data_IF_457693643786
#
_entry.id   IF_457693643786
#
_cell.length_a   1.000
_cell.length_b   1.000
_cell.length_c   1.000
_cell.angle_alpha   90.00
_cell.angle_beta   90.00
_cell.angle_gamma   90.00
#
_symmetry.space_group_name_H-M   'P 1'
#
loop_
_entity.id
_entity.type
_entity.pdbx_description
1 polymer ?
#
# COMPACT_ATOMS: atom_id res chain seq x y z
N UNK A 1 -9.13 -25.01 -10.34
CA UNK A 1 -7.92 -25.25 -9.95
C UNK A 1 -7.71 -23.89 -9.99
N UNK A 2 -7.91 -23.01 -9.43
CA UNK A 2 -7.46 -21.76 -9.24
C UNK A 2 -7.20 -20.92 -7.94
N UNK A 3 -6.90 -21.86 -6.89
CA UNK A 3 -6.88 -21.34 -5.88
C UNK A 3 -5.34 -21.62 -4.94
N UNK A 4 -4.52 -21.12 -5.69
CA UNK A 4 -3.10 -21.63 -4.44
C UNK A 4 -2.62 -20.08 -5.50
N UNK A 5 -2.35 -20.00 -6.67
CA UNK A 5 -1.21 -18.51 -7.01
C UNK A 5 -2.62 -17.33 -6.90
N UNK A 6 -3.61 -17.51 -6.27
CA UNK A 6 -3.86 -16.19 -6.04
C UNK A 6 -3.92 -15.79 -4.15
N UNK A 7 -3.88 -17.14 -3.42
CA UNK A 7 -3.25 -17.15 -1.79
C UNK A 7 -1.89 -16.63 -2.43
N UNK A 8 -1.56 -16.55 -3.07
CA UNK A 8 0.25 -16.03 -3.30
C UNK A 8 0.42 -14.50 -3.46
N UNK A 9 -0.77 -13.72 -4.46
CA UNK A 9 -0.44 -12.34 -4.42
C UNK A 9 -0.52 -11.36 -3.20
N UNK A 10 -1.29 -11.81 -2.32
CA UNK A 10 -1.59 -11.37 -0.84
C UNK A 10 -0.16 -11.79 -0.15
N UNK A 11 0.37 -13.27 -0.07
CA UNK A 11 1.46 -13.59 0.31
C UNK A 11 2.63 -12.15 0.08
N UNK A 12 2.35 -12.29 -1.39
CA UNK A 12 3.65 -11.24 -1.72
C UNK A 12 3.87 -10.23 -1.24
N UNK A 13 2.74 -9.65 -0.77
CA UNK A 13 2.79 -8.08 -0.40
C UNK A 13 2.77 -8.07 1.17
N UNK A 14 2.25 -9.33 1.91
CA UNK A 14 3.12 -9.64 3.16
C UNK A 14 4.39 -9.85 3.35
N UNK A 15 4.82 -10.64 2.38
CA UNK A 15 6.45 -11.06 2.63
C UNK A 15 6.71 -9.66 1.91
N UNK A 16 7.18 -8.45 1.50
CA UNK A 16 7.60 -7.45 0.90
C UNK A 16 7.70 -6.36 2.36
N UNK A 17 6.34 -6.39 2.85
CA UNK A 17 5.99 -5.46 4.24
C UNK A 17 6.91 -5.74 5.20
N UNK A 18 7.31 -7.01 5.57
CA UNK A 18 8.06 -7.81 6.42
C UNK A 18 9.15 -7.21 6.19
N UNK A 19 9.88 -7.73 4.71
CA UNK A 19 11.34 -7.29 4.19
C UNK A 19 11.91 -5.99 4.69
N UNK A 20 10.66 -4.76 4.89
CA UNK A 20 11.09 -3.83 5.46
C UNK A 20 11.45 -4.09 6.73
N UNK A 21 11.24 -4.52 7.64
CA UNK A 21 11.87 -4.65 8.87
C UNK A 21 12.82 -5.50 9.62
N UNK A 22 13.46 -5.84 8.15
CA UNK A 22 15.31 -6.73 7.94
C UNK A 22 15.69 -5.34 7.05
N UNK A 23 15.27 -4.38 6.66
CA UNK A 23 16.18 -3.41 6.58
C UNK A 23 17.18 -2.84 8.13
N UNK A 24 18.16 -2.10 8.02
CA UNK A 24 18.72 -1.10 9.01
C UNK A 24 17.98 0.04 9.28
N UNK A 25 18.45 0.49 10.64
CA UNK A 25 17.15 1.71 11.06
C UNK A 25 17.50 2.83 10.10
N UNK A 26 18.75 3.24 9.57
CA UNK A 26 18.69 4.25 8.83
C UNK A 26 20.03 4.31 7.73
N UNK A 27 19.63 5.53 7.02
CA UNK A 27 21.68 5.42 6.21
C UNK A 27 21.98 6.73 5.97
N UNK A 28 22.79 7.09 5.37
CA UNK A 28 22.97 8.68 5.17
C UNK A 28 21.78 9.09 4.89
N UNK A 29 20.68 8.82 3.84
CA UNK A 29 20.00 9.31 3.48
C UNK A 29 18.26 9.77 4.24
N UNK A 30 18.47 8.57 5.13
CA UNK A 30 17.45 8.86 6.14
C UNK A 30 16.64 7.73 6.93
N UNK A 31 15.72 7.55 7.14
CA UNK A 31 14.77 5.92 8.03
C UNK A 31 14.61 4.55 7.18
N UNK A 32 15.27 4.18 6.90
CA UNK A 32 14.86 2.71 5.72
C UNK A 32 14.21 2.12 6.36
N UNK A 33 14.10 1.39 7.88
CA UNK A 33 13.06 0.42 8.45
C UNK A 33 12.00 1.91 8.74
N UNK A 34 10.82 0.85 8.52
CA UNK A 34 9.52 2.23 8.98
C UNK A 34 9.63 1.50 10.28
N UNK A 35 8.45 2.73 10.52
CA UNK A 35 8.28 2.69 12.27
C UNK A 35 6.93 1.78 12.71
N UNK A 36 6.99 1.55 13.81
CA UNK A 36 5.81 0.39 14.59
C UNK A 36 4.73 1.08 13.46
N UNK A 37 4.33 2.54 14.04
CA UNK A 37 3.11 2.97 13.62
C UNK A 37 2.86 2.68 12.30
N UNK A 38 3.37 3.45 11.10
CA UNK A 38 3.35 2.92 9.94
C UNK A 38 3.03 1.75 9.44
N UNK A 39 3.97 0.87 9.70
CA UNK A 39 3.66 -0.57 9.47
C UNK A 39 2.20 -0.92 10.19
N UNK A 40 1.85 -1.05 11.48
CA UNK A 40 0.83 -1.52 11.93
C UNK A 40 -0.33 -1.27 10.97
N UNK A 41 -0.66 0.20 11.24
CA UNK A 41 -1.26 0.80 10.12
C UNK A 41 -1.37 0.44 8.43
N UNK A 42 -0.53 -0.04 7.72
CA UNK A 42 -0.10 -0.36 6.57
C UNK A 42 -0.55 -1.97 6.50
N UNK A 43 -0.15 -2.87 7.74
CA UNK A 43 -0.83 -4.26 7.92
C UNK A 43 -2.17 -4.17 8.45
N UNK A 44 -2.87 -3.70 9.28
CA UNK A 44 -4.39 -3.40 8.99
C UNK A 44 -4.83 -3.02 8.29
N UNK A 45 -4.60 -2.08 7.33
CA UNK A 45 -5.48 -1.56 5.95
C UNK A 45 -5.28 -2.82 4.91
N UNK A 46 -4.07 -3.59 4.58
CA UNK A 46 -4.21 -4.69 3.70
C UNK A 46 -4.75 -5.75 3.86
N UNK A 47 -5.11 -5.92 5.37
CA UNK A 47 -5.65 -7.12 5.66
C UNK A 47 -6.94 -7.42 5.63
N UNK A 48 -7.60 -5.57 6.42
CA UNK A 48 -8.89 -5.50 6.01
C UNK A 48 -9.50 -5.63 4.34
N UNK A 49 -8.66 -4.90 3.52
CA UNK A 49 -8.92 -4.85 2.14
C UNK A 49 -8.64 -6.38 1.48
N UNK A 50 -8.09 -7.21 1.98
CA UNK A 50 -8.02 -8.61 1.69
C UNK A 50 -9.08 -9.63 2.53
N UNK A 51 -9.90 -8.98 3.29
CA UNK A 51 -10.64 -9.93 3.77
C UNK A 51 -11.77 -9.02 3.02
N UNK A 52 -11.96 -8.32 2.28
CA UNK A 52 -13.25 -7.84 1.66
C UNK A 52 -13.19 -8.06 -0.07
N UNK A 53 -11.81 -8.28 -0.68
CA UNK A 53 -12.03 -8.67 -1.44
C UNK A 53 -11.49 -10.28 -2.15
N UNK A 54 -10.99 -11.17 -0.95
CA UNK A 54 -10.02 -11.71 -0.87
C UNK A 54 -9.03 -12.46 -2.10
N UNK A 55 -9.51 -13.04 -2.98
CA UNK A 55 -8.53 -13.58 -3.93
C UNK A 55 -8.58 -12.50 -4.82
N UNK A 56 -9.37 -11.46 -5.26
CA UNK A 56 -9.15 -10.58 -5.70
C UNK A 56 -8.31 -9.29 -4.91
N UNK A 57 -7.33 -9.94 -4.41
CA UNK A 57 -6.53 -8.72 -4.28
C UNK A 57 -4.81 -8.75 -4.91
N UNK A 58 -4.94 -7.76 -5.74
CA UNK A 58 -3.61 -7.35 -6.48
C UNK A 58 -2.05 -7.24 -5.04
N UNK A 59 -0.92 -7.70 -6.13
CA UNK A 59 0.10 -7.51 -5.09
C UNK A 59 0.66 -5.94 -5.48
N UNK A 60 0.92 -5.37 -4.21
CA UNK A 60 1.38 -3.99 -3.61
C UNK A 60 2.97 -4.40 -3.67
N UNK A 61 3.55 -3.16 -3.76
CA UNK A 61 5.01 -2.94 -3.64
C UNK A 61 4.87 -1.44 -2.18
N UNK A 62 5.55 -2.21 -1.14
CA UNK A 62 5.67 -1.02 -0.39
C UNK A 62 7.33 -0.81 0.01
N UNK A 63 7.33 0.54 0.10
CA UNK A 63 8.29 1.34 0.64
C UNK A 63 8.26 1.95 1.50
N UNK A 64 9.43 2.04 2.16
CA UNK A 64 9.98 3.24 3.57
C UNK A 64 10.09 4.81 2.92
N UNK A 65 9.37 5.55 3.76
CA UNK A 65 10.08 7.50 3.04
C UNK A 65 11.04 7.73 3.91
N UNK A 66 11.93 9.00 3.97
CA UNK A 66 12.49 9.27 4.81
C UNK A 66 12.46 9.52 6.34
N UNK A 67 11.24 9.52 6.24
CA UNK A 67 10.78 9.86 7.95
C UNK A 67 10.70 8.38 8.42
N UNK A 68 9.92 6.97 7.84
CA UNK A 68 10.22 5.89 8.19
C UNK A 68 8.59 6.08 7.97
N UNK A 69 7.76 6.53 7.43
CA UNK A 69 6.90 6.23 6.64
C UNK A 69 6.46 5.04 5.80
N UNK A 70 5.17 4.74 5.48
CA UNK A 70 5.17 3.36 4.16
C UNK A 70 4.48 4.11 3.21
N UNK A 71 5.21 3.75 1.78
CA UNK A 71 4.34 4.00 0.49
C UNK A 71 3.63 2.73 0.16
N UNK A 72 3.10 2.55 0.06
CA UNK A 72 2.16 1.17 -0.89
C UNK A 72 1.67 1.90 -2.04
N UNK A 73 2.44 0.81 -3.19
CA UNK A 73 2.03 1.39 -5.06
C UNK A 73 1.43 0.30 -5.31
N UNK A 74 0.26 0.39 -5.84
CA UNK A 74 -0.15 -0.59 -7.27
C UNK A 74 0.45 -0.39 -8.21
N UNK A 75 1.05 -1.07 -9.09
CA UNK A 75 1.79 -0.30 -10.27
C UNK A 75 0.73 -0.70 -11.63
N UNK A 76 0.44 -0.22 -12.50
CA UNK A 76 -0.68 0.08 -13.41
C UNK A 76 0.33 -0.26 -15.08
N UNK A 77 0.18 -0.60 -15.73
CA UNK A 77 0.33 -1.03 -17.27
C UNK A 77 0.72 0.70 -17.61
N UNK A 78 -0.09 1.73 -17.41
CA UNK A 78 0.19 2.88 -17.89
C UNK A 78 0.44 3.73 -16.47
N UNK A 79 1.77 3.75 -16.12
CA UNK A 79 2.45 4.62 -14.99
C UNK A 79 1.84 5.90 -14.58
N UNK A 80 0.83 6.56 -15.30
CA UNK A 80 0.03 7.90 -14.51
C UNK A 80 -1.30 6.79 -14.41
N UNK A 81 -1.45 5.71 -14.11
CA UNK A 81 -2.40 4.68 -13.16
C UNK A 81 -2.05 4.37 -11.86
N UNK A 82 -0.74 4.58 -11.13
CA UNK A 82 -0.48 4.07 -10.43
C UNK A 82 -1.17 4.56 -9.18
N UNK A 83 -1.86 3.42 -8.00
CA UNK A 83 -2.68 4.04 -7.29
C UNK A 83 -1.54 3.86 -5.77
N UNK A 84 -1.17 4.90 -5.56
CA UNK A 84 -0.38 4.93 -4.20
C UNK A 84 -1.56 4.96 -3.04
N UNK A 85 -0.62 4.56 -2.00
CA UNK A 85 -1.24 5.02 -0.53
C UNK A 85 -0.28 5.26 0.56
N UNK A 86 -0.14 6.58 1.15
CA UNK A 86 0.73 6.79 2.12
C UNK A 86 0.49 6.67 3.72
N UNK A 87 1.33 6.22 4.38
CA UNK A 87 1.22 6.29 5.35
C UNK A 87 2.63 6.31 6.22
N UNK A 88 1.65 7.84 7.05
CA UNK A 88 2.98 8.47 7.55
C UNK A 88 3.44 7.67 8.66
N UNK A 89 4.99 8.32 9.22
CA UNK A 89 5.55 8.06 10.17
C UNK A 89 4.94 8.20 11.69
N UNK A 90 4.02 8.96 12.07
CA UNK A 90 3.21 9.40 13.47
C UNK A 90 1.94 9.50 12.96
N UNK A 91 0.92 9.22 14.05
CA UNK A 91 -0.41 9.30 13.75
C UNK A 91 -0.60 10.54 13.70
N UNK A 92 0.34 11.96 14.38
CA UNK A 92 -0.39 13.31 13.97
C UNK A 92 -0.37 13.95 12.51
N UNK A 93 0.04 13.03 11.94
CA UNK A 93 -0.53 13.14 10.08
C UNK A 93 -1.60 12.18 9.77
N UNK A 94 -2.02 12.26 8.85
CA UNK A 94 -3.30 11.62 8.27
C UNK A 94 -2.50 10.58 6.67
N UNK A 95 -3.02 9.47 6.87
CA UNK A 95 -2.47 8.67 5.67
C UNK A 95 -3.81 9.04 4.79
N UNK A 96 -3.14 8.85 3.04
CA UNK A 96 -4.05 9.19 2.23
C UNK A 96 -3.82 8.41 0.99
N UNK A 97 -4.86 8.23 0.13
CA UNK A 97 -4.53 7.17 -1.06
C UNK A 97 -4.75 8.66 -2.35
N UNK A 98 -3.45 8.16 -3.22
CA UNK A 98 -2.58 9.19 -4.42
C UNK A 98 -2.95 8.67 -5.43
N UNK A 99 -3.76 9.04 -6.62
CA UNK A 99 -4.21 8.77 -7.99
C UNK A 99 -4.05 9.91 -8.82
N UNK A 100 -3.21 9.38 -9.91
CA UNK A 100 -3.21 10.38 -11.11
C UNK A 100 -4.29 9.86 -12.33
N UNK A 101 -5.51 10.20 -12.29
CA UNK A 101 -6.18 10.20 -13.84
C UNK A 101 -5.85 11.25 -14.28
N UNK A 102 -5.01 10.90 -15.42
CA UNK A 102 -4.99 12.05 -16.48
C UNK A 102 -5.87 13.04 -16.79
N UNK A 103 -5.17 14.11 -15.95
CA UNK A 103 -5.54 16.00 -15.70
C UNK A 103 -6.24 16.23 -14.77
N UNK A 104 -6.02 15.73 -13.64
CA UNK A 104 -6.17 16.26 -12.57
C UNK A 104 -5.70 14.99 -11.57
N UNK A 105 -5.40 15.77 -10.40
CA UNK A 105 -4.43 14.89 -9.07
C UNK A 105 -5.94 14.69 -8.26
N UNK A 106 -6.30 13.37 -7.98
CA UNK A 106 -7.10 12.87 -7.07
C UNK A 106 -6.61 12.55 -5.95
N UNK A 107 -6.96 13.10 -4.96
CA UNK A 107 -6.21 13.07 -3.31
C UNK A 107 -7.21 12.45 -2.12
N UNK A 108 -7.62 11.25 -1.62
CA UNK A 108 -8.18 11.10 -0.49
C UNK A 108 -7.59 10.80 0.78
N UNK A 109 -8.39 12.05 1.82
CA UNK A 109 -7.63 11.50 2.60
C UNK A 109 -8.69 10.47 4.00
N UNK A 110 -9.88 10.50 3.45
CA UNK A 110 -10.67 9.51 4.44
C UNK A 110 -9.80 7.91 3.48
N UNK A 111 -9.17 7.08 4.30
CA UNK A 111 -8.04 5.68 3.66
C UNK A 111 -8.95 4.91 4.84
N UNK A 112 -9.57 4.34 4.21
CA UNK A 112 -10.28 3.07 4.77
C UNK A 112 -10.08 1.62 3.99
N UNK A 113 -10.62 0.68 4.32
CA UNK A 113 -10.12 -0.72 3.97
C UNK A 113 -11.20 -0.88 2.59
N UNK A 114 -12.34 -0.16 2.68
CA UNK A 114 -13.36 -0.43 1.58
C UNK A 114 -13.44 0.61 0.79
N UNK A 115 -13.26 1.99 0.69
CA UNK A 115 -12.26 3.02 -0.15
C UNK A 115 -10.97 2.51 -1.19
N UNK A 116 -10.16 1.53 -0.19
CA UNK A 116 -8.72 1.25 -1.21
C UNK A 116 -9.33 -0.05 -1.96
N UNK A 117 -10.38 -0.81 -1.68
CA UNK A 117 -11.73 -2.00 -2.69
C UNK A 117 -11.92 -1.17 -3.74
N UNK A 118 -12.51 -0.19 -3.44
CA UNK A 118 -13.06 0.76 -4.51
C UNK A 118 -11.99 1.19 -5.74
N UNK A 119 -10.88 1.81 -4.97
CA UNK A 119 -10.00 1.85 -6.26
C UNK A 119 -9.27 0.82 -6.71
N UNK A 120 -8.72 0.02 -6.28
CA UNK A 120 -8.26 -1.24 -6.88
C UNK A 120 -9.19 -1.95 -7.76
N UNK A 121 -10.45 -1.89 -7.42
CA UNK A 121 -11.28 -2.41 -8.63
C UNK A 121 -11.58 -1.51 -9.54
N UNK A 122 -11.26 -0.20 -9.84
CA UNK A 122 -11.43 1.25 -10.73
C UNK A 122 -10.06 0.58 -11.49
N UNK A 123 -9.12 0.32 -11.02
CA UNK A 123 -7.40 0.13 -11.28
C UNK A 123 -7.45 -1.44 -12.29
N UNK A 124 -8.73 -2.32 -12.01
CA UNK A 124 -8.56 -3.15 -12.71
C UNK A 124 -9.60 -3.02 -13.95
N UNK A 125 -10.68 -2.02 -14.26
CA UNK A 125 -11.52 -1.61 -14.32
C UNK A 125 -12.51 -2.52 -14.66
N UNK A 126 -13.02 -2.96 -12.99
CA UNK A 126 -14.17 -3.43 -12.92
C UNK A 126 -14.84 -2.62 -11.98
#
# INVERSE_FOLDING_TARGET
MTSTLVQEEFAITLKRLVELLELEEEDDHGILRPTTYAFMSTLKLILEAYELMGDSFSPASPCTDEEGGIILTWAHLNPELDLTVVFPASPEYNSYIFYYPSDKDTVEYEVSASKLVDWLQWLKGE
#
